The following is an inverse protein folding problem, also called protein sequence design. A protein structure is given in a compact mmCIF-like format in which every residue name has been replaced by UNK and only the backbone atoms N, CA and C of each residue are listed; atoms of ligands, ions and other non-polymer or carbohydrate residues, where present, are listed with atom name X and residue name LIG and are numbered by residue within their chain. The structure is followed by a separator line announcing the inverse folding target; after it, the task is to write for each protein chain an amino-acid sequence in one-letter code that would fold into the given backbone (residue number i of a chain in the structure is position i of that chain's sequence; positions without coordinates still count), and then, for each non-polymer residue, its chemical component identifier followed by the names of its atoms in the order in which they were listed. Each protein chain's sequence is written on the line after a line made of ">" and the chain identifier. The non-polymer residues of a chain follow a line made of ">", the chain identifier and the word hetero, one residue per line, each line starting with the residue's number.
data_IF_875302610883
#
_entry.id   IF_875302610883
#
_cell.length_a   1.000
_cell.length_b   1.000
_cell.length_c   1.000
_cell.angle_alpha   90.00
_cell.angle_beta   90.00
_cell.angle_gamma   90.00
#
_symmetry.space_group_name_H-M   'P 1'
#
loop_
_entity.id
_entity.type
_entity.pdbx_description
1 polymer ?
#
# COMPACT_ATOMS: atom_id res chain seq x y z
N UNK A 1 20.45 31.29 22.93
CA UNK A 1 20.00 30.26 22.42
C UNK A 1 19.04 29.36 23.42
N UNK A 2 17.64 29.06 23.04
CA UNK A 2 16.51 29.15 23.34
C UNK A 2 16.21 27.63 23.68
N UNK A 3 16.06 27.47 25.08
CA UNK A 3 15.56 25.89 25.42
C UNK A 3 15.51 24.42 24.07
N UNK A 4 14.09 25.57 23.54
CA UNK A 4 13.35 24.89 22.59
C UNK A 4 14.10 24.29 21.24
N UNK A 5 15.18 25.30 21.31
CA UNK A 5 15.74 24.98 19.57
C UNK A 5 16.72 24.09 19.96
N UNK A 6 17.49 23.71 21.41
CA UNK A 6 18.01 22.26 21.44
C UNK A 6 17.39 20.85 21.54
N UNK A 7 16.50 21.32 21.58
CA UNK A 7 15.30 20.21 21.89
C UNK A 7 14.70 19.91 20.49
N UNK A 8 14.84 20.65 19.32
CA UNK A 8 14.62 20.29 18.13
C UNK A 8 15.78 19.87 17.59
N UNK A 9 16.95 20.36 18.12
CA UNK A 9 18.00 19.91 16.97
C UNK A 9 18.43 18.40 17.36
N UNK A 10 18.15 18.34 18.81
CA UNK A 10 18.15 16.48 19.13
C UNK A 10 17.00 15.86 18.64
N UNK A 11 15.83 16.57 18.62
CA UNK A 11 14.78 15.32 17.84
C UNK A 11 15.10 15.33 15.73
N UNK A 12 15.35 16.45 15.44
CA UNK A 12 16.36 15.98 13.91
C UNK A 12 17.38 15.20 13.68
N UNK A 13 18.44 15.29 14.76
CA UNK A 13 19.62 14.38 15.02
C UNK A 13 18.95 12.85 15.41
N UNK A 14 18.03 12.84 15.71
CA UNK A 14 17.50 11.11 16.34
C UNK A 14 16.93 10.65 14.97
N UNK A 15 16.07 11.82 14.43
CA UNK A 15 15.48 11.16 13.20
C UNK A 15 16.37 11.08 11.99
N UNK A 16 17.68 11.81 12.26
CA UNK A 16 18.06 11.46 11.15
C UNK A 16 19.14 9.87 11.04
N UNK A 17 19.43 9.82 12.54
CA UNK A 17 19.86 8.43 12.91
C UNK A 17 18.88 7.16 12.89
N UNK A 18 17.55 7.54 12.75
CA UNK A 18 16.37 6.26 12.65
C UNK A 18 16.81 6.11 10.86
N UNK A 19 16.47 6.91 10.61
CA UNK A 19 16.70 6.84 8.68
C UNK A 19 17.81 6.26 8.22
N UNK A 20 18.84 6.58 8.79
CA UNK A 20 20.53 5.68 8.44
C UNK A 20 19.94 4.32 8.63
N UNK A 21 19.53 4.00 10.23
CA UNK A 21 19.43 2.53 10.58
C UNK A 21 18.08 1.60 9.80
N UNK A 22 17.39 2.53 9.53
CA UNK A 22 16.26 1.38 8.97
C UNK A 22 16.76 1.43 7.09
N UNK A 23 17.32 2.84 6.64
CA UNK A 23 18.20 1.83 5.17
C UNK A 23 18.97 1.02 5.45
N UNK A 24 19.99 1.04 6.24
CA UNK A 24 21.32 0.20 6.33
C UNK A 24 20.22 -1.47 6.96
N UNK A 25 19.32 -1.34 7.26
CA UNK A 25 18.72 -2.72 7.33
C UNK A 25 17.86 -3.23 5.86
N UNK A 26 17.07 -2.46 5.57
CA UNK A 26 16.57 -2.79 4.03
C UNK A 26 17.69 -3.29 3.32
N UNK A 27 19.19 -2.80 3.32
CA UNK A 27 20.24 -3.15 2.46
C UNK A 27 20.45 -4.41 2.83
N UNK A 28 20.36 -4.97 4.17
CA UNK A 28 21.05 -5.83 4.41
C UNK A 28 19.81 -6.99 3.98
N UNK A 29 18.65 -6.68 4.02
CA UNK A 29 17.61 -7.70 4.13
C UNK A 29 17.73 -7.61 2.26
N UNK A 30 17.48 -6.94 1.59
CA UNK A 30 17.76 -7.26 0.47
C UNK A 30 18.62 -8.13 -0.18
N UNK A 31 20.16 -7.89 0.38
CA UNK A 31 21.10 -8.73 0.53
C UNK A 31 20.91 -10.11 0.59
N UNK A 32 20.15 -10.02 1.18
CA UNK A 32 19.96 -11.55 2.32
C UNK A 32 18.57 -12.37 1.61
N UNK A 33 17.46 -11.83 1.61
CA UNK A 33 16.71 -12.25 0.66
C UNK A 33 16.66 -12.36 -0.72
N UNK A 34 17.61 -11.47 -1.76
CA UNK A 34 17.82 -11.29 -2.71
C UNK A 34 16.58 -10.64 -3.21
N UNK A 35 15.64 -9.83 -2.46
CA UNK A 35 14.24 -8.94 -3.07
C UNK A 35 14.61 -7.59 -3.02
N UNK A 36 14.74 -7.18 -3.79
CA UNK A 36 14.81 -5.83 -3.83
C UNK A 36 13.40 -5.04 -4.10
N UNK A 37 13.65 -4.17 -2.99
CA UNK A 37 11.99 -3.08 -3.04
C UNK A 37 12.34 -2.24 -3.87
N UNK A 38 11.28 -2.24 -4.55
CA UNK A 38 11.62 -0.68 -5.52
C UNK A 38 10.58 0.03 -5.10
N UNK A 39 10.63 1.52 -5.05
CA UNK A 39 9.84 2.44 -3.79
C UNK A 39 9.41 2.96 -5.43
N UNK A 40 9.43 3.35 -6.19
CA UNK A 40 9.37 3.99 -7.39
C UNK A 40 9.28 3.14 -8.38
N UNK A 41 8.62 2.38 -8.38
CA UNK A 41 7.75 1.31 -9.73
C UNK A 41 7.30 2.29 -11.16
N UNK A 42 8.88 2.28 -12.00
CA UNK A 42 8.92 2.58 -13.28
C UNK A 42 8.58 1.53 -14.70
N UNK A 43 7.29 1.75 -15.32
CA UNK A 43 6.86 0.61 -15.67
C UNK A 43 8.09 0.70 -16.92
N UNK A 44 8.21 1.95 -17.31
CA UNK A 44 9.87 1.83 -18.73
C UNK A 44 11.10 1.12 -18.28
N UNK A 45 11.44 1.46 -17.27
CA UNK A 45 12.71 0.41 -16.78
C UNK A 45 12.93 -0.84 -17.07
N UNK A 46 13.42 -1.14 -17.88
CA UNK A 46 14.27 -2.66 -17.99
C UNK A 46 15.03 -3.70 -17.18
N UNK A 47 15.97 -2.50 -16.61
CA UNK A 47 17.36 -3.23 -16.02
C UNK A 47 16.78 -3.91 -14.49
N UNK A 48 15.47 -3.95 -14.32
CA UNK A 48 15.36 -4.69 -12.56
C UNK A 48 15.87 -6.22 -12.95
N UNK A 49 15.87 -6.51 -11.28
CA UNK A 49 16.87 -7.69 -11.45
C UNK A 49 15.36 -8.27 -11.07
N UNK A 50 15.30 -9.98 -12.11
CA UNK A 50 14.49 -10.88 -12.15
C UNK A 50 14.09 -11.41 -10.52
N UNK A 51 12.98 -11.20 -10.85
CA UNK A 51 11.74 -11.23 -9.18
C UNK A 51 11.77 -10.12 -8.49
N UNK A 52 12.26 -9.01 -8.98
CA UNK A 52 12.08 -7.98 -8.14
C UNK A 52 10.25 -7.94 -8.32
N UNK A 53 9.77 -7.33 -7.03
CA UNK A 53 8.18 -7.09 -6.96
C UNK A 53 7.87 -5.40 -6.47
N UNK A 54 6.70 -5.66 -7.52
CA UNK A 54 6.44 -3.65 -7.40
C UNK A 54 5.11 -3.76 -6.82
N UNK A 55 4.44 -2.87 -5.67
CA UNK A 55 3.05 -2.77 -4.87
C UNK A 55 2.49 -1.78 -6.66
N UNK A 56 1.05 -2.29 -7.27
CA UNK A 56 1.03 -1.39 -8.02
C UNK A 56 -0.53 -0.71 -7.38
N UNK A 57 -0.95 0.29 -7.88
CA UNK A 57 -2.35 0.82 -6.85
C UNK A 57 -3.33 0.12 -6.49
N UNK A 58 -4.28 0.15 -5.57
CA UNK A 58 -5.07 -0.77 -5.32
C UNK A 58 -4.58 -2.14 -4.46
N UNK A 59 -3.67 -2.03 -3.90
CA UNK A 59 -2.72 -3.35 -3.31
C UNK A 59 -2.82 -4.32 -4.64
N UNK A 60 -2.60 -4.46 -5.80
CA UNK A 60 -2.08 -4.75 -6.39
C UNK A 60 -0.13 -5.45 -6.95
N UNK A 61 -0.09 -6.25 -7.21
CA UNK A 61 1.26 -6.48 -7.33
C UNK A 61 2.04 -7.34 -8.61
N UNK A 62 3.24 -6.74 -9.33
CA UNK A 62 3.91 -7.61 -10.24
C UNK A 62 4.94 -7.74 -9.76
N UNK A 63 5.82 -8.64 -10.47
CA UNK A 63 6.64 -9.31 -10.49
C UNK A 63 7.75 -8.85 -11.66
N UNK A 64 8.86 -8.56 -11.32
CA UNK A 64 9.89 -8.91 -13.34
C UNK A 64 10.57 -9.47 -13.77
N UNK A 65 9.51 -10.53 -14.11
CA UNK A 65 10.45 -11.37 -15.23
C UNK A 65 11.79 -11.60 -16.15
N UNK A 66 12.74 -10.48 -15.57
CA UNK A 66 13.61 -10.48 -16.32
C UNK A 66 13.38 -9.36 -17.96
N UNK A 67 12.46 -9.29 -18.32
CA UNK A 67 11.90 -8.72 -19.85
C UNK A 67 10.79 -8.04 -19.85
N UNK A 68 9.62 -8.38 -18.68
CA UNK A 68 8.54 -7.59 -18.53
C UNK A 68 8.11 -7.74 -17.23
N UNK A 69 6.95 -7.15 -17.06
CA UNK A 69 6.33 -7.17 -15.64
C UNK A 69 5.16 -8.22 -16.13
N UNK A 70 5.07 -9.09 -14.95
CA UNK A 70 3.97 -9.86 -14.55
C UNK A 70 3.07 -9.81 -13.15
N UNK A 71 1.57 -9.52 -13.63
CA UNK A 71 0.81 -9.68 -12.29
C UNK A 71 0.82 -10.81 -11.52
N UNK A 72 1.17 -10.57 -10.18
CA UNK A 72 1.32 -11.67 -9.05
C UNK A 72 -0.61 -11.98 -8.61
N UNK A 73 -0.60 -10.66 -8.53
CA UNK A 73 -1.70 -10.05 -7.56
C UNK A 73 -2.24 -9.45 -8.20
N UNK A 74 -4.02 -8.94 -8.40
CA UNK A 74 -4.83 -8.38 -9.01
C UNK A 74 -5.26 -7.12 -8.20
N UNK A 75 -5.04 -6.19 -8.45
CA UNK A 75 -5.59 -5.04 -7.61
C UNK A 75 -7.01 -4.55 -7.90
N UNK A 76 -7.19 -3.82 -6.88
CA UNK A 76 -8.33 -3.17 -7.45
C UNK A 76 -8.36 -1.89 -7.80
N UNK A 77 -8.79 -1.97 -9.34
CA UNK A 77 -8.93 -0.67 -9.88
C UNK A 77 -10.04 0.33 -9.49
N UNK A 78 -11.11 0.02 -9.16
CA UNK A 78 -12.25 0.86 -9.11
C UNK A 78 -13.46 0.20 -7.89
N UNK A 79 -13.68 1.12 -6.69
CA UNK A 79 -14.38 0.54 -5.98
C UNK A 79 -15.89 1.50 -6.29
N UNK A 80 -17.40 1.18 -6.92
CA UNK A 80 -18.64 2.13 -7.06
C UNK A 80 -19.63 1.43 -6.23
N UNK A 81 -20.47 2.30 -5.98
CA UNK A 81 -21.76 1.93 -5.58
C UNK A 81 -22.69 2.23 -6.27
N UNK A 82 -23.39 1.04 -6.89
CA UNK A 82 -24.83 0.93 -7.60
C UNK A 82 -26.37 0.60 -6.95
N UNK A 83 -26.76 1.96 -6.54
CA UNK A 83 -28.41 1.37 -5.96
C UNK A 83 -27.54 0.89 -4.50
N UNK A 84 -28.16 -0.46 -4.29
CA UNK A 84 -27.44 -0.99 -3.30
C UNK A 84 -26.75 -2.56 -3.39
N UNK A 85 -25.74 -2.14 -4.28
CA UNK A 85 -24.74 -3.28 -4.55
C UNK A 85 -23.48 -2.40 -4.81
N UNK A 86 -22.24 -2.65 -3.73
CA UNK A 86 -20.89 -2.57 -3.87
C UNK A 86 -20.78 -3.19 -5.00
N UNK A 87 -20.07 -2.68 -6.10
CA UNK A 87 -19.50 -2.74 -7.43
C UNK A 87 -17.64 -2.57 -7.40
N UNK A 88 -16.82 -3.68 -7.49
CA UNK A 88 -15.40 -3.61 -7.29
C UNK A 88 -14.87 -4.20 -8.62
N UNK A 89 -14.09 -3.53 -9.76
CA UNK A 89 -13.66 -3.86 -10.26
C UNK A 89 -11.78 -3.82 -10.12
N UNK A 90 -11.72 -4.83 -10.53
CA UNK A 90 -10.04 -5.72 -10.41
C UNK A 90 -8.83 -5.56 -12.00
N UNK A 91 -8.13 -5.00 -11.82
CA UNK A 91 -7.67 -5.25 -12.98
C UNK A 91 -7.25 -6.14 -13.79
N UNK A 92 -7.64 -7.26 -13.52
CA UNK A 92 -7.85 -8.26 -14.67
C UNK A 92 -8.97 -8.38 -15.02
N UNK A 93 -9.94 -7.54 -15.32
CA UNK A 93 -11.44 -7.14 -15.64
C UNK A 93 -12.23 -7.93 -15.19
N UNK A 94 -11.91 -8.17 -13.80
CA UNK A 94 -12.94 -9.34 -12.96
C UNK A 94 -14.09 -8.33 -12.06
N UNK A 95 -15.30 -8.49 -12.05
CA UNK A 95 -16.43 -7.71 -11.53
C UNK A 95 -16.40 -8.26 -10.28
N UNK A 96 -16.55 -7.95 -9.10
CA UNK A 96 -17.27 -8.26 -8.23
C UNK A 96 -18.69 -8.21 -7.57
N UNK A 97 -19.54 -7.99 -7.59
CA UNK A 97 -20.97 -7.65 -6.72
C UNK A 97 -21.56 -8.14 -5.59
N UNK A 98 -21.35 -7.35 -4.65
CA UNK A 98 -22.15 -7.76 -3.23
C UNK A 98 -23.07 -7.11 -3.02
N UNK A 99 -24.37 -7.15 -2.49
CA UNK A 99 -25.50 -6.45 -1.87
C UNK A 99 -25.13 -5.99 -0.75
N UNK A 100 -25.02 -4.54 -0.97
CA UNK A 100 -25.24 -3.92 0.62
C UNK A 100 -26.46 -4.48 1.65
N UNK A 101 -25.99 -5.18 2.46
CA UNK A 101 -27.24 -5.29 3.67
C UNK A 101 -27.55 -4.07 4.52
N UNK A 102 -28.60 -3.39 3.97
CA UNK A 102 -29.25 -2.30 4.67
C UNK A 102 -29.54 -2.81 6.67
N UNK A 103 -28.72 -2.50 7.37
CA UNK A 103 -29.72 -2.71 8.56
C UNK A 103 -30.98 -1.99 9.28
N UNK A 104 -31.92 -2.82 8.95
CA UNK A 104 -33.26 -1.85 9.66
C UNK A 104 -33.36 -1.32 10.68
N UNK A 105 -33.63 0.42 10.46
CA UNK A 105 -33.12 1.16 11.61
C UNK A 105 -33.89 0.59 13.00
N UNK A 106 -33.22 0.74 14.08
CA UNK A 106 -33.55 0.12 15.63
C UNK A 106 -35.09 0.93 15.84
N UNK A 107 -35.85 0.55 15.80
CA UNK A 107 -37.07 1.16 16.50
C UNK A 107 -36.95 2.13 17.66
N UNK A 108 -37.21 3.35 17.26
CA UNK A 108 -37.22 3.99 18.54
C UNK A 108 -37.52 3.40 19.66
N UNK A 109 -36.53 3.80 20.79
CA UNK A 109 -37.34 3.04 22.08
C UNK A 109 -38.03 4.15 23.08
N UNK A 110 -39.16 4.21 23.59
CA UNK A 110 -39.77 5.03 24.15
C UNK A 110 -38.91 5.17 25.62
N UNK A 111 -38.49 6.09 25.98
CA UNK A 111 -38.13 6.77 26.79
C UNK A 111 -39.21 6.95 27.97
N UNK A 112 -39.44 6.19 28.99
CA UNK A 112 -40.70 6.45 29.83
C UNK A 112 -40.39 7.56 30.86
N UNK A 113 -40.87 8.57 30.66
CA UNK A 113 -40.75 10.32 31.34
C UNK A 113 -40.71 10.07 32.87
#
# INVERSE_FOLDING_TARGET
>A
MQHSDMIVEEIVSTLEKVIGQIGRRLDALEAETGVEIVRDMDPDRTDYRKGTLASIGGGGLQQWTGTSWHTVLNGVESVKVEGDTLVVERSDGTVQRSAIKKTARSKPVKVAA
#
